data_IF_744970322852
#
_entry.id   IF_744970322852
#
_cell.length_a   1.000
_cell.length_b   1.000
_cell.length_c   1.000
_cell.angle_alpha   90.00
_cell.angle_beta   90.00
_cell.angle_gamma   90.00
#
_symmetry.space_group_name_H-M   'P 1'
#
loop_
_entity.id
_entity.type
_entity.pdbx_description
1 polymer ?
#
# COMPACT_ATOMS: atom_id res chain seq x y z
N UNK A 1 -22.32 -12.41 -24.72
CA UNK A 1 -21.55 -11.49 -23.62
C UNK A 1 -19.77 -11.70 -23.55
N UNK A 2 -18.76 -11.41 -24.73
CA UNK A 2 -17.43 -11.85 -24.76
C UNK A 2 -16.85 -11.09 -23.83
N UNK A 3 -16.24 -11.99 -22.38
CA UNK A 3 -15.47 -10.90 -21.37
C UNK A 3 -14.08 -11.03 -22.26
N UNK A 4 -13.88 -9.53 -22.33
CA UNK A 4 -12.43 -9.15 -23.45
C UNK A 4 -11.46 -9.17 -22.36
N UNK A 5 -10.63 -9.99 -22.02
CA UNK A 5 -9.73 -10.15 -21.67
C UNK A 5 -8.43 -9.25 -21.41
N UNK A 6 -8.11 -8.09 -20.83
CA UNK A 6 -6.83 -7.37 -21.42
C UNK A 6 -5.42 -7.48 -20.89
N UNK A 7 -4.48 -8.38 -21.59
CA UNK A 7 -3.56 -8.56 -21.56
C UNK A 7 -2.46 -7.48 -21.40
N UNK A 8 -2.38 -7.03 -19.98
CA UNK A 8 -1.37 -5.88 -20.34
C UNK A 8 0.23 -6.59 -20.04
N UNK A 9 0.85 -6.40 -21.13
CA UNK A 9 1.94 -6.80 -21.36
C UNK A 9 2.95 -5.54 -20.90
N UNK A 10 3.76 -6.15 -20.05
CA UNK A 10 4.97 -5.84 -19.54
C UNK A 10 5.08 -4.79 -18.65
N UNK A 11 4.86 -5.29 -17.18
CA UNK A 11 5.23 -4.37 -16.52
C UNK A 11 6.75 -4.60 -16.31
N UNK A 12 7.66 -3.60 -15.87
CA UNK A 12 9.00 -3.88 -15.93
C UNK A 12 9.03 -2.99 -14.74
N UNK A 13 9.92 -3.55 -13.82
CA UNK A 13 10.29 -3.00 -12.31
C UNK A 13 11.93 -3.85 -12.28
N UNK A 14 12.54 -2.88 -11.48
CA UNK A 14 13.71 -2.92 -11.11
C UNK A 14 13.58 -3.52 -10.10
N UNK A 15 14.75 -4.85 -10.10
CA UNK A 15 14.46 -5.64 -9.04
C UNK A 15 16.18 -4.59 -7.63
N UNK A 16 15.60 -4.53 -6.51
CA UNK A 16 16.69 -3.56 -5.83
C UNK A 16 17.39 -5.15 -4.96
N UNK A 17 17.92 -6.14 -5.58
CA UNK A 17 19.06 -6.32 -4.64
C UNK A 17 19.76 -5.71 -3.61
N UNK A 18 19.58 -5.32 -2.91
CA UNK A 18 20.98 -4.89 -1.70
C UNK A 18 21.96 -5.49 -1.67
N UNK A 19 22.15 -6.71 -1.87
CA UNK A 19 22.99 -7.51 -1.66
C UNK A 19 23.78 -8.32 -3.36
N UNK A 20 24.55 -7.22 -3.67
CA UNK A 20 26.13 -7.67 -4.17
C UNK A 20 26.61 -6.90 -5.86
N UNK A 21 27.21 -6.00 -5.47
CA UNK A 21 28.13 -6.66 -6.81
C UNK A 21 27.86 -5.10 -7.72
N UNK A 22 29.53 -4.60 -8.08
CA UNK A 22 29.89 -3.11 -8.85
C UNK A 22 29.70 -3.31 -10.24
N UNK A 23 28.87 -4.51 -11.14
CA UNK A 23 29.05 -4.01 -12.16
C UNK A 23 27.96 -6.20 -12.78
N UNK A 24 27.12 -5.64 -13.18
CA UNK A 24 25.58 -6.33 -13.40
C UNK A 24 24.55 -5.37 -13.89
N UNK A 25 24.19 -5.81 -15.39
CA UNK A 25 23.04 -5.46 -15.63
C UNK A 25 21.74 -5.23 -14.73
N UNK A 26 20.91 -4.07 -14.41
CA UNK A 26 19.66 -4.64 -14.17
C UNK A 26 19.05 -5.29 -14.39
N UNK A 27 18.81 -6.18 -13.86
CA UNK A 27 17.29 -7.03 -14.48
C UNK A 27 16.35 -6.46 -14.36
N UNK A 28 15.78 -6.18 -15.60
CA UNK A 28 14.76 -5.79 -16.17
C UNK A 28 13.78 -7.21 -15.88
N UNK A 29 12.67 -7.11 -15.15
CA UNK A 29 12.23 -8.38 -14.97
C UNK A 29 10.78 -8.01 -15.29
N UNK A 30 10.26 -8.85 -16.70
CA UNK A 30 9.17 -8.24 -17.05
C UNK A 30 7.68 -9.58 -16.66
N UNK A 31 6.23 -9.09 -15.73
CA UNK A 31 5.68 -9.87 -15.44
C UNK A 31 4.12 -9.56 -16.51
N UNK A 32 3.54 -10.75 -17.02
CA UNK A 32 2.98 -10.54 -17.39
C UNK A 32 0.97 -10.62 -16.82
N UNK A 33 0.31 -9.93 -16.13
CA UNK A 33 -0.63 -10.25 -15.77
C UNK A 33 -2.03 -9.92 -16.64
N UNK A 34 -2.97 -10.62 -16.12
CA UNK A 34 -4.27 -10.88 -16.90
C UNK A 34 -5.24 -10.17 -15.48
N UNK A 35 -6.41 -9.10 -16.12
CA UNK A 35 -7.32 -8.28 -15.63
C UNK A 35 -8.35 -8.44 -16.05
N UNK A 36 -9.45 -8.53 -15.74
CA UNK A 36 -11.03 -8.82 -16.22
C UNK A 36 -11.77 -7.96 -15.48
N UNK A 37 -13.03 -8.00 -15.52
CA UNK A 37 -14.17 -7.54 -15.68
C UNK A 37 -14.04 -5.99 -14.74
N UNK A 38 -14.39 -5.49 -13.84
CA UNK A 38 -14.66 -3.95 -13.35
C UNK A 38 -13.09 -3.66 -12.81
N UNK A 39 -11.64 -4.17 -12.90
CA UNK A 39 -11.08 -4.26 -12.77
C UNK A 39 -10.31 -3.44 -13.70
N UNK A 40 -10.66 -4.31 -15.29
CA UNK A 40 -10.06 -3.63 -16.38
C UNK A 40 -10.83 -2.36 -17.00
N UNK A 41 -11.96 -2.27 -16.28
CA UNK A 41 -12.78 -1.34 -16.95
C UNK A 41 -12.51 -0.17 -16.12
N UNK A 42 -11.44 -0.01 -14.70
CA UNK A 42 -11.09 0.82 -13.99
C UNK A 42 -9.86 1.16 -14.53
N UNK A 43 -8.88 0.26 -14.86
CA UNK A 43 -7.38 0.41 -15.75
C UNK A 43 -8.15 1.35 -16.92
N UNK A 44 -9.07 0.74 -17.93
CA UNK A 44 -9.36 1.42 -19.02
C UNK A 44 -9.79 3.21 -18.60
N UNK A 45 -10.25 3.22 -17.57
CA UNK A 45 -10.79 4.76 -17.25
C UNK A 45 -9.40 5.48 -17.03
N UNK A 46 -8.41 4.87 -16.00
CA UNK A 46 -7.48 5.35 -15.74
C UNK A 46 -6.33 6.03 -16.69
N UNK A 47 -6.29 5.16 -17.92
CA UNK A 47 -5.15 5.28 -19.11
C UNK A 47 -6.00 5.56 -20.41
N UNK A 48 -7.68 6.08 -20.32
CA UNK A 48 -8.31 6.00 -21.60
C UNK A 48 -7.84 7.79 -21.81
N UNK A 49 -9.03 8.34 -22.79
CA UNK A 49 -8.93 9.94 -23.23
C UNK A 49 -8.32 10.94 -21.90
N UNK A 50 -8.73 10.73 -21.30
CA UNK A 50 -9.37 11.22 -19.89
C UNK A 50 -8.38 11.00 -18.83
N UNK A 51 -7.30 9.60 -18.69
CA UNK A 51 -6.97 9.42 -17.87
C UNK A 51 -5.74 10.06 -17.27
N UNK A 52 -5.57 9.51 -16.22
CA UNK A 52 -3.97 10.61 -15.42
C UNK A 52 -3.05 9.74 -15.82
N UNK A 53 -2.75 8.57 -16.60
CA UNK A 53 -1.41 7.72 -16.91
C UNK A 53 -1.55 6.84 -18.19
N UNK A 54 -0.72 7.41 -18.81
CA UNK A 54 -0.32 6.79 -20.93
C UNK A 54 -0.64 5.29 -20.60
N UNK A 55 -0.48 4.34 -19.71
CA UNK A 55 -0.59 2.92 -19.48
C UNK A 55 -0.91 2.20 -18.38
N UNK A 56 -1.04 1.22 -18.75
CA UNK A 56 -1.70 0.06 -17.65
C UNK A 56 -0.57 -0.23 -17.10
N UNK A 57 0.13 -0.46 -17.42
CA UNK A 57 1.33 -0.59 -16.47
C UNK A 57 2.40 0.37 -15.72
N UNK A 58 2.20 1.46 -16.42
CA UNK A 58 2.54 2.56 -15.49
C UNK A 58 1.78 3.01 -14.13
N UNK A 59 0.25 2.69 -14.26
CA UNK A 59 -1.08 3.08 -13.31
C UNK A 59 -1.08 2.34 -12.15
N UNK A 60 0.00 0.52 -12.78
CA UNK A 60 -0.36 -0.12 -12.22
C UNK A 60 0.92 -0.60 -10.79
N UNK A 61 2.37 0.10 -11.38
CA UNK A 61 2.98 0.34 -10.62
C UNK A 61 2.98 1.68 -9.67
N UNK A 62 1.78 2.52 -10.17
CA UNK A 62 1.41 3.28 -9.25
C UNK A 62 0.82 2.89 -7.83
N UNK A 63 -0.02 2.08 -8.07
CA UNK A 63 -0.74 1.51 -7.44
C UNK A 63 -0.23 0.90 -6.63
N UNK A 64 0.86 0.00 -6.75
CA UNK A 64 2.17 -0.58 -5.87
C UNK A 64 2.37 -0.12 -4.97
N UNK A 65 3.13 1.40 -5.76
CA UNK A 65 3.65 1.70 -4.74
C UNK A 65 2.68 2.49 -3.78
N UNK A 66 1.85 3.28 -3.94
CA UNK A 66 0.86 3.43 -3.27
C UNK A 66 0.22 2.37 -1.87
N UNK A 67 0.27 1.10 -2.46
CA UNK A 67 -0.07 -0.09 -1.47
C UNK A 67 1.39 -0.18 -0.27
N UNK A 68 2.28 0.02 -1.04
CA UNK A 68 3.43 0.03 0.16
C UNK A 68 3.51 1.13 1.00
N UNK A 69 3.16 2.46 0.47
CA UNK A 69 3.65 3.40 1.06
C UNK A 69 2.68 3.37 2.54
N UNK A 70 1.30 3.52 1.91
CA UNK A 70 0.11 3.28 2.81
C UNK A 70 0.35 2.28 3.72
N UNK A 71 0.76 1.31 3.64
CA UNK A 71 0.94 0.15 4.90
C UNK A 71 2.20 0.90 6.03
N UNK A 72 3.12 1.23 5.06
CA UNK A 72 4.35 1.81 6.02
C UNK A 72 3.95 3.17 6.65
N UNK A 73 2.97 3.54 6.12
CA UNK A 73 2.48 5.29 6.75
C UNK A 73 1.81 4.84 7.90
N UNK A 74 1.00 3.75 8.06
CA UNK A 74 -0.08 3.25 8.74
C UNK A 74 0.58 2.18 10.09
N UNK A 75 1.25 2.04 9.76
CA UNK A 75 2.53 1.50 10.69
C UNK A 75 3.49 2.18 11.52
N UNK A 76 3.64 3.24 10.80
CA UNK A 76 4.66 4.60 11.25
C UNK A 76 3.74 5.10 12.21
N UNK A 77 2.48 5.58 12.27
CA UNK A 77 1.73 6.52 12.71
C UNK A 77 1.24 5.78 13.93
N UNK A 78 1.06 4.42 13.90
CA UNK A 78 0.46 3.57 14.96
C UNK A 78 1.89 3.58 15.86
N UNK A 79 3.07 3.22 15.60
CA UNK A 79 4.20 3.67 16.01
C UNK A 79 4.43 4.83 17.11
N UNK A 80 4.26 5.96 16.12
CA UNK A 80 4.35 7.07 16.74
C UNK A 80 3.34 7.27 17.92
N UNK A 81 2.07 7.27 17.56
CA UNK A 81 0.62 7.34 18.59
C UNK A 81 1.38 6.47 19.99
N UNK A 82 1.80 5.31 19.39
CA UNK A 82 2.33 4.53 21.07
C UNK A 82 3.68 4.53 21.42
N UNK A 83 4.58 5.45 21.25
CA UNK A 83 5.62 5.90 21.21
C UNK A 83 6.30 6.38 22.74
N UNK A 84 5.06 7.34 23.18
CA UNK A 84 4.58 7.91 24.17
C UNK A 84 4.82 7.14 25.27
N UNK A 85 3.40 6.40 25.31
CA UNK A 85 3.00 5.34 26.08
C UNK A 85 3.97 3.94 26.51
N UNK A 86 4.71 3.74 25.53
CA UNK A 86 5.93 2.88 25.66
C UNK A 86 7.14 3.21 26.35
N UNK A 87 7.32 4.79 26.41
CA UNK A 87 8.29 5.12 27.31
C UNK A 87 8.32 5.80 28.15
N UNK A 88 6.87 5.87 28.68
CA UNK A 88 6.28 6.09 30.14
C UNK A 88 6.78 5.66 31.58
N UNK A 89 6.73 5.51 32.41
CA UNK A 89 7.41 4.91 33.77
C UNK A 89 5.88 4.43 34.07
N UNK A 90 5.79 3.14 34.33
CA UNK A 90 4.50 2.57 34.82
C UNK A 90 4.28 3.22 36.06
N UNK A 91 4.81 3.74 37.20
CA UNK A 91 4.30 4.64 37.86
C UNK A 91 2.95 5.95 37.48
N UNK A 92 3.55 5.68 35.67
CA UNK A 92 2.61 7.06 34.62
C UNK A 92 0.74 6.08 34.90
N UNK A 93 1.14 4.76 34.77
CA UNK A 93 -0.22 4.22 34.65
C UNK A 93 -0.86 3.96 35.71
N UNK A 94 -2.50 4.35 35.85
CA UNK A 94 -3.48 3.77 36.69
C UNK A 94 -3.93 2.20 36.61
N UNK A 95 -4.13 1.56 36.93
CA UNK A 95 -5.02 0.25 36.92
C UNK A 95 -7.17 0.78 36.98
N UNK A 96 -7.36 0.63 36.14
CA UNK A 96 -8.88 1.05 35.55
C UNK A 96 -9.84 -0.32 35.41
N UNK A 97 -10.84 -0.32 35.65
CA UNK A 97 -11.74 -1.12 35.18
C UNK A 97 -12.31 -0.94 34.25
N UNK A 98 -13.47 -2.27 33.39
CA UNK A 98 -13.98 -1.73 32.05
C UNK A 98 -14.94 -0.62 32.69
N UNK A 99 -15.44 -1.15 33.79
CA UNK A 99 -16.50 -0.16 34.59
C UNK A 99 -16.10 0.97 34.74
N UNK A 100 -15.38 1.43 34.76
CA UNK A 100 -14.84 2.66 35.13
C UNK A 100 -14.31 3.62 34.10
N UNK A 101 -14.25 2.96 32.87
CA UNK A 101 -13.74 3.55 31.60
C UNK A 101 -15.23 4.28 31.02
N UNK A 102 -16.28 2.96 31.55
CA UNK A 102 -17.57 3.77 30.48
C UNK A 102 -18.27 4.34 31.43
N UNK A 103 -18.34 4.47 32.69
CA UNK A 103 -18.49 5.47 33.74
C UNK A 103 -17.83 6.63 33.23
N UNK A 104 -16.66 6.94 32.86
CA UNK A 104 -16.27 7.92 32.85
C UNK A 104 -16.77 8.83 31.48
N UNK A 105 -16.94 7.78 30.56
CA UNK A 105 -17.12 8.02 28.82
C UNK A 105 -18.73 8.89 28.93
N UNK A 106 -19.90 7.84 29.83
CA UNK A 106 -20.71 8.05 29.91
C UNK A 106 -20.91 10.04 30.56
N UNK A 107 -20.48 10.48 31.20
CA UNK A 107 -20.22 11.45 32.16
C UNK A 107 -19.23 12.72 30.74
N UNK A 108 -19.10 12.34 29.79
CA UNK A 108 -18.59 13.18 28.99
C UNK A 108 -20.11 13.71 28.07
#
# INVERSE_FOLDING_TARGET
>A
MSEGVMNIDNICYATQDKTKRKDMPMASGSIHVKVSGQLQDHIQQQVGDDGLYENASEYIRALIRRDLQTRDEAWDMLQKELAPAMRANDSEFVAVSAEDVIRRNKRR
#
